data_IF_856812083921
#
_entry.id   IF_856812083921
#
_cell.length_a   1.000
_cell.length_b   1.000
_cell.length_c   1.000
_cell.angle_alpha   90.00
_cell.angle_beta   90.00
_cell.angle_gamma   90.00
#
_symmetry.space_group_name_H-M   'P 1'
#
loop_
_entity.id
_entity.type
_entity.pdbx_description
1 polymer ?
#
# COMPACT_ATOMS: atom_id res chain seq x y z
N UNK A 1 62.82 5.80 25.01
CA UNK A 1 62.28 4.51 24.60
C UNK A 1 61.31 4.18 25.02
N UNK A 2 61.08 3.97 26.03
CA UNK A 2 60.31 3.12 27.15
C UNK A 2 58.80 4.05 27.31
N UNK A 3 59.54 5.33 27.56
CA UNK A 3 58.19 6.27 27.56
C UNK A 3 57.56 7.10 26.54
N UNK A 4 58.69 6.83 25.44
CA UNK A 4 57.54 7.05 23.68
C UNK A 4 56.83 5.97 23.66
N UNK A 5 57.20 4.74 23.58
CA UNK A 5 56.32 3.62 23.08
C UNK A 5 55.24 3.67 24.50
N UNK A 6 54.90 4.08 25.82
CA UNK A 6 53.82 4.10 26.45
C UNK A 6 53.26 5.03 26.11
N UNK A 7 53.64 6.29 25.75
CA UNK A 7 52.57 7.46 24.90
C UNK A 7 51.96 6.51 23.24
N UNK A 8 52.60 6.12 22.99
CA UNK A 8 51.82 5.40 21.43
C UNK A 8 50.64 4.35 22.24
N UNK A 9 51.46 3.61 23.32
CA UNK A 9 50.27 2.60 23.65
C UNK A 9 48.96 2.99 24.37
N UNK A 10 49.24 4.22 25.76
CA UNK A 10 47.85 5.15 25.73
C UNK A 10 46.91 5.32 24.34
N UNK A 11 47.65 6.21 23.35
CA UNK A 11 47.07 6.17 21.73
C UNK A 11 46.06 5.44 21.28
N UNK A 12 46.80 4.12 21.47
CA UNK A 12 46.43 3.34 20.89
C UNK A 12 44.79 2.40 21.73
N UNK A 13 45.05 2.41 22.68
CA UNK A 13 43.50 2.29 23.94
C UNK A 13 42.43 3.51 23.59
N UNK A 14 43.22 4.59 23.40
CA UNK A 14 42.09 5.52 22.80
C UNK A 14 41.15 5.38 21.73
N UNK A 15 42.06 4.96 21.00
CA UNK A 15 41.79 4.34 19.45
C UNK A 15 40.43 3.42 19.63
N UNK A 16 41.03 2.63 20.37
CA UNK A 16 40.11 0.90 20.30
C UNK A 16 38.77 1.51 20.83
N UNK A 17 39.03 2.45 21.90
CA UNK A 17 37.65 2.84 23.27
C UNK A 17 36.74 3.60 21.85
N UNK A 18 37.16 4.70 21.17
CA UNK A 18 36.54 4.81 20.23
C UNK A 18 35.86 4.25 18.84
N UNK A 19 36.86 3.37 18.49
CA UNK A 19 36.35 2.68 17.33
C UNK A 19 35.45 1.57 17.81
N UNK A 20 35.45 0.51 19.18
CA UNK A 20 34.35 0.25 19.87
C UNK A 20 33.18 0.57 20.05
N UNK A 21 32.94 1.94 20.44
CA UNK A 21 31.64 2.96 20.67
C UNK A 21 31.16 2.66 19.33
N UNK A 22 32.00 3.38 18.26
CA UNK A 22 31.25 3.71 17.06
C UNK A 22 31.12 1.95 16.31
N UNK A 23 31.81 1.12 16.40
CA UNK A 23 31.22 -0.64 16.41
C UNK A 23 30.00 -0.83 16.65
N UNK A 24 30.37 -0.68 17.95
CA UNK A 24 28.65 -1.17 19.02
C UNK A 24 27.76 -0.46 18.61
N UNK A 25 27.74 1.38 18.15
CA UNK A 25 27.16 2.01 17.55
C UNK A 25 26.24 1.38 16.02
N UNK A 26 27.17 1.20 14.96
CA UNK A 26 26.74 0.33 14.01
C UNK A 26 25.66 -1.22 14.02
N UNK A 27 26.39 -1.97 15.29
CA UNK A 27 25.30 -2.61 15.44
C UNK A 27 23.93 -2.70 16.32
N UNK A 28 23.44 -1.20 16.83
CA UNK A 28 22.82 -1.16 17.00
C UNK A 28 21.33 -0.63 16.09
N UNK A 29 22.37 0.11 15.15
CA UNK A 29 21.84 0.83 14.21
C UNK A 29 21.15 -0.65 12.86
N UNK A 30 21.75 -1.66 12.87
CA UNK A 30 21.47 -3.21 12.18
C UNK A 30 20.36 -3.45 12.58
N UNK A 31 20.19 -3.49 13.97
CA UNK A 31 19.45 -4.66 14.72
C UNK A 31 18.37 -3.95 14.67
N UNK A 32 18.26 -2.50 14.92
CA UNK A 32 17.19 -1.71 14.89
C UNK A 32 16.52 -1.74 13.32
N UNK A 33 17.54 -1.71 12.54
CA UNK A 33 16.86 -2.00 10.95
C UNK A 33 16.19 -2.82 10.42
N UNK A 34 16.89 -4.02 11.23
CA UNK A 34 16.82 -5.55 10.66
C UNK A 34 14.93 -5.77 11.64
N UNK A 35 14.81 -4.77 12.67
CA UNK A 35 13.76 -5.47 13.59
C UNK A 35 12.65 -4.19 12.79
N UNK A 36 13.13 -3.60 12.42
CA UNK A 36 11.92 -2.00 11.16
C UNK A 36 11.58 -3.02 10.27
N UNK A 37 12.49 -3.94 10.04
CA UNK A 37 12.17 -4.64 8.04
C UNK A 37 11.07 -5.59 8.36
N UNK A 38 11.59 -6.42 9.51
CA UNK A 38 10.43 -7.49 9.66
C UNK A 38 9.26 -6.71 10.16
N UNK A 39 8.90 -6.11 10.74
CA UNK A 39 7.59 -5.53 11.20
C UNK A 39 7.03 -4.81 10.24
N UNK A 40 8.12 -4.09 9.23
CA UNK A 40 6.86 -3.93 7.72
C UNK A 40 6.52 -5.01 6.48
N UNK A 41 7.42 -6.36 6.78
CA UNK A 41 6.99 -6.84 6.18
C UNK A 41 5.44 -7.86 6.91
N UNK A 42 5.88 -8.01 7.77
CA UNK A 42 4.75 -8.76 8.41
C UNK A 42 3.37 -7.94 8.75
N UNK A 43 3.62 -6.98 8.65
CA UNK A 43 2.11 -5.99 8.43
C UNK A 43 1.55 -5.89 6.92
N UNK A 44 2.42 -5.99 6.19
CA UNK A 44 2.60 -5.92 4.36
C UNK A 44 1.96 -6.92 3.96
N UNK A 45 2.63 -8.43 4.37
CA UNK A 45 1.66 -9.57 4.67
C UNK A 45 0.18 -9.73 5.00
N UNK A 46 -0.35 -9.22 6.19
CA UNK A 46 -1.00 -9.24 6.93
C UNK A 46 -2.33 -7.77 5.70
N UNK A 47 -1.69 -7.11 5.35
CA UNK A 47 -2.27 -6.41 4.24
C UNK A 47 -2.71 -7.08 3.10
N UNK A 48 -1.69 -7.81 2.64
CA UNK A 48 -2.03 -8.32 1.28
C UNK A 48 -3.16 -9.61 1.47
N UNK A 49 -3.30 -10.46 2.67
CA UNK A 49 -4.49 -11.43 2.72
C UNK A 49 -5.41 -10.71 3.63
N UNK A 50 -5.51 -9.42 3.99
CA UNK A 50 -7.09 -9.02 4.29
C UNK A 50 -7.63 -7.66 2.93
N UNK A 51 -6.49 -7.61 2.54
CA UNK A 51 -6.83 -6.60 1.37
C UNK A 51 -8.40 -7.12 0.00
N UNK A 52 -8.16 -8.13 -0.14
CA UNK A 52 -9.19 -8.79 -1.23
C UNK A 52 -10.94 -8.78 -0.75
N UNK A 53 -10.62 -8.92 0.85
CA UNK A 53 -12.06 -8.70 1.97
C UNK A 53 -12.73 -7.53 1.74
N UNK A 54 -11.27 -6.56 2.02
CA UNK A 54 -11.67 -5.07 2.24
C UNK A 54 -12.15 -4.91 1.11
N UNK A 55 -11.19 -4.44 0.09
CA UNK A 55 -11.84 -4.25 -0.96
C UNK A 55 -13.33 -4.61 -1.55
N UNK A 56 -13.76 -5.80 -1.17
CA UNK A 56 -15.11 -5.93 -1.53
C UNK A 56 -15.67 -5.69 -0.31
N UNK A 57 -15.89 -5.43 0.39
CA UNK A 57 -16.65 -4.07 1.18
C UNK A 57 -16.87 -2.65 0.78
N UNK A 58 -15.27 -2.58 0.41
CA UNK A 58 -15.94 -0.98 -0.40
C UNK A 58 -16.68 -1.32 -1.41
N UNK A 59 -16.41 -2.31 -2.29
CA UNK A 59 -17.15 -2.33 -3.48
C UNK A 59 -18.88 -2.51 -3.63
N UNK A 60 -19.04 -3.48 -2.32
CA UNK A 60 -20.54 -3.91 -1.76
C UNK A 60 -21.48 -2.46 -1.20
N UNK A 61 -20.53 -0.55 -1.13
CA UNK A 61 -21.23 0.19 -0.95
C UNK A 61 -21.23 0.94 -2.28
N UNK A 62 -20.49 0.58 -3.53
CA UNK A 62 -20.61 1.00 -4.22
C UNK A 62 -21.55 0.54 -5.69
N UNK A 63 -21.97 -1.00 -5.32
CA UNK A 63 -22.95 -1.76 -5.79
C UNK A 63 -24.18 -1.35 -5.64
N UNK A 64 -24.04 -0.82 -4.51
CA UNK A 64 -25.82 -0.61 -3.30
C UNK A 64 -25.75 1.00 -3.55
N UNK A 65 -25.16 1.76 -4.21
CA UNK A 65 -25.17 3.23 -5.04
C UNK A 65 -25.69 2.95 -6.44
N UNK A 66 -25.04 2.00 -7.21
CA UNK A 66 -25.31 1.73 -8.17
C UNK A 66 -26.84 1.11 -8.51
N UNK A 67 -27.37 0.30 -7.20
CA UNK A 67 -28.53 -0.18 -7.00
C UNK A 67 -30.01 1.45 -7.19
N UNK A 68 -29.34 1.98 -6.04
CA UNK A 68 -30.52 2.93 -6.13
C UNK A 68 -30.05 3.70 -7.28
N UNK A 69 -28.82 4.05 -7.93
CA UNK A 69 -29.70 5.06 -9.18
C UNK A 69 -30.41 4.60 -10.28
N UNK A 70 -30.31 2.84 -10.14
CA UNK A 70 -31.20 2.19 -11.23
C UNK A 70 -33.03 2.30 -10.80
N UNK A 71 -33.14 2.23 -9.48
CA UNK A 71 -33.95 2.71 -8.73
C UNK A 71 -34.97 3.81 -9.10
N UNK A 72 -34.03 4.87 -8.51
CA UNK A 72 -34.00 6.63 -9.26
C UNK A 72 -34.70 6.53 -10.96
N UNK A 73 -34.04 5.58 -12.02
CA UNK A 73 -34.29 5.52 -13.09
C UNK A 73 -35.87 4.92 -13.47
N UNK A 74 -35.78 3.89 -12.79
CA UNK A 74 -36.85 3.11 -12.65
C UNK A 74 -38.00 3.41 -11.91
N UNK A 75 -38.27 4.86 -11.04
CA UNK A 75 -39.38 5.46 -10.60
C UNK A 75 -40.08 6.52 -11.30
N UNK A 76 -38.51 7.33 -11.95
CA UNK A 76 -38.92 8.10 -12.99
C UNK A 76 -39.20 7.96 -14.45
N UNK A 77 -39.20 6.55 -15.29
CA UNK A 77 -40.22 5.68 -16.05
C UNK A 77 -41.44 5.86 -15.54
N UNK A 78 -41.91 5.25 -14.48
CA UNK A 78 -42.97 4.85 -13.75
C UNK A 78 -43.94 5.91 -13.61
N UNK A 79 -43.12 6.91 -13.30
CA UNK A 79 -43.81 8.49 -13.55
C UNK A 79 -43.95 9.49 -14.89
N UNK A 80 -43.45 9.13 -15.66
CA UNK A 80 -43.26 9.07 -17.36
C UNK A 80 -44.34 8.68 -17.92
N UNK A 81 -44.54 7.32 -17.55
CA UNK A 81 -45.98 6.77 -18.22
C UNK A 81 -47.65 6.45 -17.52
N UNK A 82 -47.67 7.71 -16.17
CA UNK A 82 -48.38 7.45 -15.54
C UNK A 82 -48.34 6.50 -14.52
N UNK A 83 -47.81 5.57 -14.26
CA UNK A 83 -47.98 4.52 -13.01
C UNK A 83 -47.75 4.88 -11.53
N UNK A 84 -47.44 5.92 -11.73
CA UNK A 84 -47.45 6.92 -9.98
C UNK A 84 -48.09 8.53 -10.25
N UNK A 85 -48.54 8.75 -9.11
CA UNK A 85 -48.66 10.28 -9.31
C UNK A 85 -47.62 10.61 -8.76
N UNK A 86 -47.62 12.12 -8.97
CA UNK A 86 -46.41 13.31 -8.40
C UNK A 86 -46.23 13.39 -6.74
N UNK A 87 -47.51 12.89 -5.62
CA UNK A 87 -47.07 12.92 -4.43
C UNK A 87 -46.44 11.95 -3.95
N UNK A 88 -46.91 10.90 -4.91
CA UNK A 88 -45.99 8.88 -4.53
C UNK A 88 -44.05 8.99 -4.95
N UNK A 89 -44.58 10.02 -6.50
CA UNK A 89 -43.18 9.97 -7.03
C UNK A 89 -42.19 11.00 -6.04
N UNK A 90 -42.78 12.26 -6.03
CA UNK A 90 -41.60 12.80 -4.86
C UNK A 90 -41.22 12.79 -3.36
N UNK A 91 -42.00 11.50 -2.89
CA UNK A 91 -41.83 11.29 -1.72
C UNK A 91 -40.87 9.95 -2.06
N UNK A 92 -40.81 8.80 -2.89
CA UNK A 92 -40.15 7.66 -3.11
C UNK A 92 -38.34 8.38 -3.83
N UNK A 93 -38.82 9.04 -4.48
CA UNK A 93 -37.77 10.10 -5.18
C UNK A 93 -36.68 10.81 -3.82
N UNK A 94 -37.60 11.46 -3.13
CA UNK A 94 -36.41 11.93 -1.70
C UNK A 94 -36.00 10.95 -1.24
N UNK A 95 -37.14 9.94 -0.46
CA UNK A 95 -36.13 8.63 0.15
C UNK A 95 -34.77 8.02 -0.57
N UNK A 96 -35.20 7.65 -1.97
CA UNK A 96 -33.84 7.12 -2.81
C UNK A 96 -32.57 8.04 -2.91
N UNK A 97 -32.89 8.91 -3.42
CA UNK A 97 -31.77 10.47 -3.21
C UNK A 97 -30.90 10.60 -1.81
N UNK A 98 -31.87 10.40 -0.34
CA UNK A 98 -31.54 10.68 0.86
C UNK A 98 -30.21 9.69 0.89
N UNK A 99 -31.21 7.73 0.61
CA UNK A 99 -30.18 6.84 1.08
C UNK A 99 -29.03 6.74 -0.10
N UNK A 100 -29.00 7.19 -1.09
CA UNK A 100 -27.90 7.32 -2.33
C UNK A 100 -26.83 8.31 -1.34
N UNK A 101 -27.71 9.66 -0.91
CA UNK A 101 -26.25 10.27 -0.14
C UNK A 101 -25.72 10.03 0.60
N UNK A 102 -26.00 8.99 1.54
CA UNK A 102 -25.56 8.32 2.67
C UNK A 102 -24.69 7.62 2.61
N UNK A 103 -25.18 6.45 1.44
CA UNK A 103 -24.15 5.17 1.24
C UNK A 103 -23.31 5.96 0.06
N UNK A 104 -23.01 7.03 -0.35
CA UNK A 104 -22.07 7.52 -1.47
C UNK A 104 -20.93 8.31 -0.15
N UNK A 105 -21.70 8.96 1.07
CA UNK A 105 -20.83 9.58 2.19
C UNK A 105 -19.89 8.34 2.86
N UNK A 106 -20.33 7.36 2.62
CA UNK A 106 -20.29 5.97 3.38
C UNK A 106 -18.92 5.56 2.67
N UNK A 107 -19.44 5.46 1.38
CA UNK A 107 -17.89 5.12 0.18
C UNK A 107 -16.92 5.32 0.41
N UNK A 108 -17.05 6.68 0.21
CA UNK A 108 -15.81 7.64 -0.01
C UNK A 108 -15.51 8.05 1.30
N UNK A 109 -15.89 7.56 2.66
CA UNK A 109 -15.09 7.62 3.76
C UNK A 109 -14.58 6.63 3.80
N UNK A 110 -15.18 5.37 3.54
CA UNK A 110 -14.35 3.63 3.16
C UNK A 110 -12.91 3.66 2.36
N UNK A 111 -13.68 4.43 1.23
CA UNK A 111 -12.48 4.40 -0.08
C UNK A 111 -11.43 5.36 0.86
N UNK A 112 -11.80 6.46 1.47
CA UNK A 112 -10.66 7.07 2.10
C UNK A 112 -9.44 6.90 2.59
N UNK A 113 -10.02 5.97 3.67
CA UNK A 113 -9.29 5.07 4.30
C UNK A 113 -8.45 4.09 4.28
N UNK A 114 -9.27 3.46 3.25
CA UNK A 114 -8.52 2.72 2.03
C UNK A 114 -6.97 3.13 1.51
N UNK A 115 -6.93 4.29 0.90
CA UNK A 115 -6.40 5.00 0.18
C UNK A 115 -5.28 5.34 1.00
N UNK A 116 -5.70 5.91 2.15
CA UNK A 116 -4.16 6.25 3.68
C UNK A 116 -3.56 5.46 3.95
N UNK A 117 -4.15 4.22 4.11
CA UNK A 117 -3.54 3.04 4.86
C UNK A 117 -2.29 2.62 3.69
N UNK A 118 -2.97 1.98 2.44
CA UNK A 118 -2.41 1.52 1.16
C UNK A 118 -0.86 2.47 0.96
N UNK A 119 -1.30 3.72 0.95
CA UNK A 119 -0.44 4.72 0.79
C UNK A 119 1.09 4.29 1.91
N UNK A 120 0.54 4.75 3.24
CA UNK A 120 1.24 4.72 4.94
C UNK A 120 2.22 3.03 4.19
N UNK A 121 1.50 2.12 4.39
CA UNK A 121 2.42 0.99 4.21
C UNK A 121 3.04 0.54 2.70
N UNK A 122 2.34 1.37 1.90
CA UNK A 122 3.32 1.24 0.56
C UNK A 122 4.82 1.91 0.78
N UNK A 123 4.49 2.93 1.46
CA UNK A 123 5.74 3.99 1.49
C UNK A 123 6.86 3.49 2.46
N UNK A 124 6.24 2.50 3.77
CA UNK A 124 7.46 1.82 4.78
C UNK A 124 7.63 0.37 3.64
N UNK A 125 7.27 -0.23 3.20
CA UNK A 125 7.10 -1.07 2.54
C UNK A 125 8.36 -0.90 1.43
N UNK A 126 8.62 -0.13 0.78
CA UNK A 126 9.31 0.43 -0.24
C UNK A 126 10.81 1.02 0.73
N UNK A 127 10.89 1.50 1.60
CA UNK A 127 11.78 1.88 2.55
C UNK A 127 12.35 0.47 2.70
N UNK A 128 11.86 -0.30 3.38
CA UNK A 128 11.90 -1.91 4.29
C UNK A 128 12.94 -2.73 3.26
N UNK A 129 12.43 -2.44 1.82
CA UNK A 129 12.80 -3.85 0.68
C UNK A 129 14.60 -3.62 0.88
N UNK A 130 15.52 -4.77 1.26
CA UNK A 130 16.64 -4.92 0.71
C UNK A 130 17.15 -5.21 -0.68
N UNK A 131 17.27 -4.06 -1.46
CA UNK A 131 17.57 -4.07 -2.97
C UNK A 131 18.70 -4.93 -2.99
N UNK A 132 19.71 -4.81 -2.45
CA UNK A 132 20.51 -6.01 -2.41
C UNK A 132 20.53 -7.51 -2.42
N UNK A 133 19.08 -7.77 -2.03
CA UNK A 133 19.03 -9.29 -2.52
C UNK A 133 17.89 -9.41 -3.21
N UNK A 134 17.02 -8.77 -3.37
CA UNK A 134 15.89 -8.34 -4.78
C UNK A 134 16.75 -8.61 -6.00
N UNK A 135 16.74 -9.87 -6.74
CA UNK A 135 17.53 -9.92 -8.03
C UNK A 135 16.76 -9.33 -8.94
N UNK A 136 16.73 -9.08 -10.26
CA UNK A 136 16.13 -8.39 -11.38
C UNK A 136 15.16 -9.75 -12.46
N UNK A 137 15.63 -11.28 -11.56
CA UNK A 137 15.06 -11.71 -12.41
C UNK A 137 13.62 -11.79 -11.62
N UNK A 138 13.72 -11.86 -10.26
CA UNK A 138 12.70 -11.64 -9.66
C UNK A 138 11.32 -11.08 -9.64
N UNK A 139 11.84 -9.70 -9.62
CA UNK A 139 11.34 -8.72 -10.46
C UNK A 139 10.09 -9.00 -11.70
N UNK A 140 11.17 -9.54 -12.52
CA UNK A 140 10.42 -9.63 -13.86
C UNK A 140 9.53 -10.54 -13.55
N UNK A 141 9.96 -11.67 -13.37
CA UNK A 141 9.24 -12.95 -12.83
C UNK A 141 7.92 -12.59 -12.06
N UNK A 142 7.60 -11.31 -11.41
CA UNK A 142 6.51 -11.07 -10.65
C UNK A 142 5.73 -9.82 -11.94
N UNK A 143 6.25 -9.22 -12.09
CA UNK A 143 5.80 -8.76 -13.20
C UNK A 143 5.05 -9.27 -14.58
N UNK A 144 5.74 -10.89 -14.71
CA UNK A 144 5.04 -11.31 -15.70
C UNK A 144 3.46 -12.12 -14.81
N UNK A 145 3.68 -12.69 -14.03
CA UNK A 145 2.64 -13.22 -13.09
C UNK A 145 1.73 -12.36 -12.76
N UNK A 146 1.73 -11.24 -12.46
CA UNK A 146 0.89 -10.11 -12.41
C UNK A 146 0.13 -9.66 -14.08
N UNK A 147 0.90 -9.81 -14.68
CA UNK A 147 -0.17 -9.79 -16.47
C UNK A 147 -0.71 -11.10 -16.60
N UNK A 148 -0.42 -12.26 -16.47
CA UNK A 148 -0.70 -13.33 -16.41
C UNK A 148 -2.28 -13.59 -15.70
N UNK A 149 -2.00 -12.96 -14.59
CA UNK A 149 -3.26 -13.11 -13.45
C UNK A 149 -4.43 -11.83 -13.96
N UNK A 150 -3.90 -11.08 -14.51
CA UNK A 150 -4.63 -10.28 -14.92
C UNK A 150 -5.29 -10.18 -16.10
N UNK A 151 -4.73 -11.24 -17.52
CA UNK A 151 -5.11 -11.57 -18.56
C UNK A 151 -6.09 -12.85 -18.05
N UNK A 152 -6.24 -13.70 -17.21
CA UNK A 152 -6.73 -14.82 -16.66
C UNK A 152 -7.96 -14.20 -15.73
N UNK A 153 -8.70 -12.84 -15.89
CA UNK A 153 -9.46 -12.26 -15.12
C UNK A 153 -9.54 -12.85 -13.37
N UNK A 154 -8.19 -13.23 -12.79
CA UNK A 154 -7.39 -13.93 -11.44
C UNK A 154 -7.77 -12.89 -10.63
N UNK A 155 -7.83 -11.50 -10.92
CA UNK A 155 -7.91 -9.91 -10.21
C UNK A 155 -8.74 -8.87 -10.93
N UNK A 156 -8.96 -7.91 -9.64
CA UNK A 156 -10.21 -7.14 -11.09
C UNK A 156 -8.86 -6.13 -11.19
N UNK A 157 -9.84 -4.95 -11.93
CA UNK A 157 -8.48 -4.25 -12.45
C UNK A 157 -8.12 -3.58 -11.70
N UNK A 158 -8.70 -2.87 -10.61
CA UNK A 158 -8.26 -2.72 -8.95
C UNK A 158 -7.02 -2.96 -8.78
N UNK A 159 -7.22 -4.35 -8.23
CA UNK A 159 -5.78 -5.20 -7.56
C UNK A 159 -4.51 -4.79 -8.86
N UNK A 160 -4.99 -5.19 -10.27
CA UNK A 160 -3.85 -4.78 -11.05
C UNK A 160 -3.23 -3.79 -11.22
N UNK A 161 -4.29 -2.63 -10.94
CA UNK A 161 -3.56 -1.46 -11.03
C UNK A 161 -2.48 -0.78 -10.02
N UNK A 162 -3.14 -1.28 -8.69
CA UNK A 162 -2.66 -1.47 -7.35
C UNK A 162 -1.09 -2.45 -7.65
N UNK A 163 -1.67 -3.27 -7.79
CA UNK A 163 -0.09 -4.24 -7.77
C UNK A 163 0.82 -3.93 -8.79
N UNK A 164 0.98 -3.29 -10.00
CA UNK A 164 1.01 -2.82 -10.97
C UNK A 164 2.17 -1.52 -10.42
N UNK A 165 2.18 -0.52 -9.85
CA UNK A 165 2.26 0.55 -9.86
C UNK A 165 3.36 -0.13 -8.07
N UNK A 166 3.15 -1.13 -7.39
CA UNK A 166 4.32 -1.59 -6.65
C UNK A 166 5.14 -2.07 -7.07
N UNK A 167 5.25 -3.12 -7.98
CA UNK A 167 6.07 -3.59 -8.94
C UNK A 167 6.69 -2.36 -9.34
N UNK A 168 6.56 -1.81 -9.81
CA UNK A 168 7.01 -0.16 -10.51
C UNK A 168 8.05 0.51 -9.78
N UNK A 169 7.39 0.55 -8.20
CA UNK A 169 8.42 1.21 -7.46
C UNK A 169 9.37 0.07 -7.31
N UNK A 170 8.98 -1.02 -7.11
CA UNK A 170 10.55 -1.80 -6.58
C UNK A 170 11.57 -1.34 -8.01
N UNK A 171 11.08 -1.84 -9.38
CA UNK A 171 11.66 -1.48 -10.31
C UNK A 171 12.78 -0.24 -10.13
N UNK A 172 11.83 0.86 -9.94
CA UNK A 172 13.06 2.08 -9.66
C UNK A 172 13.62 2.21 -8.46
N UNK A 173 13.55 1.20 -7.36
CA UNK A 173 14.31 1.13 -5.94
C UNK A 173 15.54 0.40 -6.58
N UNK A 174 15.38 -0.70 -7.92
CA UNK A 174 16.71 -1.66 -8.12
C UNK A 174 17.38 -0.73 -8.54
N UNK A 175 16.77 -0.16 -9.84
CA UNK A 175 17.89 0.31 -11.14
C UNK A 175 18.21 1.95 -10.21
N UNK A 176 17.75 2.95 -9.41
CA UNK A 176 18.39 3.82 -8.67
C UNK A 176 19.78 2.99 -7.76
N UNK A 177 19.52 1.63 -6.94
CA UNK A 177 20.48 0.99 -6.24
C UNK A 177 21.94 0.44 -7.07
N UNK A 178 21.49 -0.04 -8.24
CA UNK A 178 22.37 -0.66 -9.40
C UNK A 178 23.43 0.53 -9.80
N UNK A 179 22.77 1.75 -10.22
CA UNK A 179 23.59 3.15 -10.51
C UNK A 179 24.49 3.64 -9.40
N UNK A 180 24.16 3.37 -8.28
CA UNK A 180 24.98 3.67 -6.84
C UNK A 180 26.09 2.49 -6.67
N UNK A 181 26.41 1.43 -7.27
CA UNK A 181 27.12 0.59 -6.93
C UNK A 181 28.15 0.07 -8.01
N UNK A 182 27.85 1.17 -9.09
CA UNK A 182 28.91 1.55 -10.52
C UNK A 182 29.56 2.89 -10.09
N UNK A 183 29.06 3.39 -8.99
CA UNK A 183 30.32 4.78 -9.13
C UNK A 183 31.17 4.30 -7.68
#
# INVERSE_FOLDING_TARGET
>A
MEEYVNVYRELIKVLEERFNHYKEGVKRLDEAWASYRNAVNDLKKEWDSEYPLIESRVNQLRNGIDGLRKQIEEVEVKREIGLIDDESYNKLITELNNAMSELSKMYDEAKGLLNELESGLMNHWIRSIDVSVVSQDTVENLAKNLEEAKANGQISEETYNRLKRDLNLLIKALQAYSLLLKS
#
